data_IF_757461710167
#
_entry.id   IF_757461710167
#
_cell.length_a   1.000
_cell.length_b   1.000
_cell.length_c   1.000
_cell.angle_alpha   90.00
_cell.angle_beta   90.00
_cell.angle_gamma   90.00
#
_symmetry.space_group_name_H-M   'P 1'
#
loop_
_entity.id
_entity.type
_entity.pdbx_description
1 polymer ?
#
# COMPACT_ATOMS: atom_id res chain seq x y z
N UNK A 1 -7.44 2.19 15.53
CA UNK A 1 -6.56 3.06 16.22
C UNK A 1 -5.33 2.57 15.68
N UNK A 2 -4.60 2.67 15.07
CA UNK A 2 -3.51 2.52 14.38
C UNK A 2 -3.04 2.69 13.01
N UNK A 3 -2.22 2.14 12.11
CA UNK A 3 -1.98 2.38 11.13
C UNK A 3 -2.37 1.46 9.90
N UNK A 4 -3.40 1.56 9.05
CA UNK A 4 -3.72 0.56 7.87
C UNK A 4 -2.79 -0.12 7.40
N UNK A 5 -2.37 -0.79 7.21
CA UNK A 5 -0.84 -1.20 6.61
C UNK A 5 -1.45 -1.87 4.70
N UNK A 6 -0.58 -1.58 3.96
CA UNK A 6 -1.07 -1.81 2.92
C UNK A 6 0.73 -2.75 2.40
N UNK A 7 0.94 -3.85 1.71
CA UNK A 7 1.62 -4.44 1.02
C UNK A 7 1.72 -4.31 -0.19
N UNK A 8 2.72 -4.28 -0.89
CA UNK A 8 3.53 -4.22 -2.57
C UNK A 8 4.33 -5.51 -2.10
N UNK A 9 3.86 -6.76 -3.32
CA UNK A 9 5.06 -8.05 -3.08
C UNK A 9 4.95 -8.46 -3.95
N UNK A 10 6.09 -9.00 -4.60
CA UNK A 10 6.29 -9.80 -5.71
C UNK A 10 5.84 -11.12 -5.65
N UNK A 11 4.84 -11.60 -6.79
CA UNK A 11 4.51 -12.98 -7.15
C UNK A 11 5.22 -13.74 -8.13
N UNK A 12 5.04 -15.09 -7.64
CA UNK A 12 5.32 -15.37 -9.26
C UNK A 12 5.30 -15.62 -10.87
N UNK A 13 4.43 -14.38 -10.75
CA UNK A 13 3.53 -13.91 -12.25
C UNK A 13 3.28 -12.90 -12.24
N UNK A 14 3.71 -11.80 -11.52
CA UNK A 14 3.27 -10.14 -11.15
C UNK A 14 3.72 -9.51 -9.71
N UNK A 15 2.92 -8.60 -9.26
CA UNK A 15 2.47 -8.33 -8.34
C UNK A 15 1.28 -8.15 -7.37
N UNK A 16 1.28 -8.10 -6.07
CA UNK A 16 0.27 -8.32 -5.41
C UNK A 16 0.30 -6.91 -4.57
N UNK A 17 -1.24 -6.60 -4.50
CA UNK A 17 -1.17 -5.19 -3.09
C UNK A 17 -2.65 -6.07 -2.23
N UNK A 18 -1.76 -6.16 -1.02
CA UNK A 18 -2.79 -6.54 -0.06
C UNK A 18 -2.74 -5.66 1.09
N UNK A 19 -3.71 -5.69 1.86
CA UNK A 19 -4.16 -5.29 3.19
C UNK A 19 -4.25 -6.21 4.37
N UNK A 20 -3.83 -6.45 5.36
CA UNK A 20 -3.84 -7.02 6.40
C UNK A 20 -5.02 -7.49 6.74
N UNK A 21 -6.35 -6.76 6.87
CA UNK A 21 -7.91 -7.61 6.92
C UNK A 21 -8.72 -7.88 6.17
N UNK A 22 -8.00 -7.88 4.67
CA UNK A 22 -8.56 -8.02 3.67
C UNK A 22 -7.97 -9.31 3.19
N UNK A 23 -8.92 -10.41 2.66
CA UNK A 23 -8.36 -11.94 2.14
C UNK A 23 -8.35 -11.24 0.52
N UNK A 24 -9.25 -10.33 -0.06
CA UNK A 24 -8.56 -10.45 -1.76
C UNK A 24 -7.41 -10.07 -2.00
N UNK A 25 -6.70 -10.21 -2.34
CA UNK A 25 -5.50 -8.61 -2.94
C UNK A 25 -5.86 -9.03 -4.30
N UNK A 26 -4.92 -7.69 -4.63
CA UNK A 26 -4.93 -7.17 -6.03
C UNK A 26 -4.18 -7.70 -6.63
N UNK A 27 -4.02 -8.17 -8.23
CA UNK A 27 -2.52 -8.35 -8.98
C UNK A 27 -2.56 -7.73 -9.68
N UNK A 28 -0.97 -7.58 -10.66
CA UNK A 28 -0.94 -6.59 -11.21
C UNK A 28 0.44 -6.84 -11.98
N UNK A 29 0.60 -7.03 -13.15
CA UNK A 29 1.52 -7.28 -14.02
C UNK A 29 2.94 -6.39 -13.82
N UNK A 30 2.86 -5.47 -13.21
CA UNK A 30 4.84 -4.70 -13.21
C UNK A 30 3.84 -4.37 -11.25
N UNK A 31 5.40 -4.31 -10.93
CA UNK A 31 5.78 -3.09 -9.91
C UNK A 31 4.98 -1.72 -9.79
N UNK A 32 5.60 -1.38 -10.64
CA UNK A 32 5.14 -0.05 -11.00
C UNK A 32 3.53 0.35 -10.88
N UNK A 33 2.68 -0.71 -11.24
CA UNK A 33 1.31 -0.33 -11.15
C UNK A 33 1.05 -0.84 -9.63
N UNK A 34 1.64 -1.92 -9.82
CA UNK A 34 1.25 -2.18 -8.50
C UNK A 34 1.44 -0.99 -7.18
N UNK A 35 2.25 -0.39 -7.34
CA UNK A 35 2.85 0.40 -6.11
C UNK A 35 2.21 2.02 -6.25
N UNK A 36 1.45 1.82 -7.83
CA UNK A 36 0.83 3.40 -7.87
C UNK A 36 -0.95 3.15 -7.51
N UNK A 37 -0.99 1.42 -7.29
CA UNK A 37 -2.67 1.06 -7.21
C UNK A 37 -2.60 1.13 -5.34
N UNK A 38 -1.52 1.06 -4.74
CA UNK A 38 -1.36 1.02 -3.37
C UNK A 38 -1.42 2.45 -2.74
N UNK A 39 -0.35 3.12 -3.09
CA UNK A 39 -0.68 4.88 -2.86
C UNK A 39 -1.44 5.20 -3.01
N UNK A 40 -2.59 5.00 -4.27
CA UNK A 40 -3.87 5.53 -4.24
C UNK A 40 -5.15 4.82 -3.14
N UNK A 41 -4.42 3.85 -2.87
CA UNK A 41 -5.69 3.09 -1.80
C UNK A 41 -5.18 4.11 -0.34
N UNK A 42 -3.57 3.94 0.00
CA UNK A 42 -3.66 4.46 0.74
C UNK A 42 -3.90 5.80 1.40
N UNK A 43 -3.75 7.28 -0.20
CA UNK A 43 -4.23 8.47 -0.05
C UNK A 43 -5.88 8.43 0.41
N UNK A 44 -6.79 7.91 -0.37
CA UNK A 44 -8.18 7.32 -0.07
C UNK A 44 -8.28 7.41 1.05
N UNK A 45 -7.91 5.97 1.75
CA UNK A 45 -7.82 5.99 3.35
C UNK A 45 -7.22 7.13 4.38
N UNK A 46 -6.25 7.50 4.15
CA UNK A 46 -5.82 8.85 5.15
C UNK A 46 -7.07 9.80 4.74
N UNK A 47 -7.32 10.56 3.40
CA UNK A 47 -8.74 11.04 3.23
C UNK A 47 -10.21 10.81 3.66
N UNK A 48 -10.37 9.56 4.36
CA UNK A 48 -11.13 9.22 4.88
C UNK A 48 -11.10 9.33 6.39
N UNK A 49 -9.57 9.58 6.83
CA UNK A 49 -8.96 9.85 8.43
C UNK A 49 -8.41 8.77 8.80
N UNK A 50 -8.11 7.75 8.49
CA UNK A 50 -7.26 6.62 8.36
C UNK A 50 -6.07 6.59 8.03
N UNK A 51 -4.80 6.71 8.64
CA UNK A 51 -3.75 6.55 8.04
C UNK A 51 -3.66 5.47 7.89
N UNK A 52 -2.52 5.90 6.69
CA UNK A 52 -2.16 4.05 5.80
C UNK A 52 -0.22 4.19 5.46
N UNK A 53 0.61 3.26 5.71
CA UNK A 53 1.75 2.95 5.56
C UNK A 53 1.87 1.95 3.87
N UNK A 54 2.28 2.13 3.45
CA UNK A 54 2.50 1.18 1.75
C UNK A 54 3.92 0.36 2.17
N UNK A 55 4.11 -0.71 2.24
CA UNK A 55 5.45 -0.81 2.34
C UNK A 55 5.58 -2.09 0.79
N UNK A 56 6.67 -1.61 0.39
CA UNK A 56 7.31 -2.27 -1.05
C UNK A 56 8.28 -3.51 -0.85
N UNK A 57 7.87 -4.61 -1.16
CA UNK A 57 9.18 -5.61 -0.99
C UNK A 57 9.62 -5.83 -2.38
N UNK A 58 10.53 -6.05 -2.38
CA UNK A 58 11.27 -6.40 -4.06
C UNK A 58 11.59 -8.23 -4.19
N UNK A 59 11.83 -8.12 -5.04
CA UNK A 59 12.32 -9.91 -5.29
C UNK A 59 13.13 -10.65 -4.12
N UNK A 60 13.24 -11.03 -3.66
CA UNK A 60 13.86 -11.89 -2.87
C UNK A 60 13.57 -11.11 -1.27
N UNK A 61 12.52 -10.44 -0.93
CA UNK A 61 12.26 -10.12 0.46
C UNK A 61 12.24 -8.73 0.94
N UNK A 62 13.22 -8.52 0.52
CA UNK A 62 13.90 -6.92 0.95
C UNK A 62 13.47 -5.90 0.56
N UNK A 63 13.00 -5.22 1.46
CA UNK A 63 11.84 -4.12 1.99
C UNK A 63 12.56 -2.85 0.92
N UNK A 64 12.08 -2.23 0.03
CA UNK A 64 12.23 -1.37 -0.66
C UNK A 64 11.64 -0.09 -0.73
N UNK A 65 10.71 -0.44 -0.25
CA UNK A 65 10.18 1.02 0.06
C UNK A 65 9.10 1.45 0.68
N UNK A 66 8.92 2.56 1.71
CA UNK A 66 7.99 2.59 2.61
C UNK A 66 7.22 4.04 2.46
N UNK A 67 5.90 3.93 2.30
CA UNK A 67 5.20 5.60 2.37
C UNK A 67 4.24 5.51 3.26
N UNK A 68 4.41 6.84 3.97
CA UNK A 68 3.30 7.22 4.96
C UNK A 68 2.12 7.77 4.24
N UNK A 69 0.64 7.75 4.28
CA UNK A 69 0.03 8.54 4.07
C UNK A 69 -1.13 8.99 5.16
N UNK A 70 -1.03 10.48 5.30
CA UNK A 70 -2.36 10.71 5.95
C UNK A 70 -2.47 12.21 5.73
N UNK A 71 -4.23 12.18 6.58
CA UNK A 71 -5.10 12.81 6.44
C UNK A 71 -4.32 14.71 5.89
N UNK A 72 -4.67 15.14 5.25
CA UNK A 72 -4.34 16.66 5.37
C UNK A 72 -4.72 17.04 6.75
N UNK A 73 -4.00 18.08 7.11
CA UNK A 73 -4.14 18.70 8.56
C UNK A 73 -5.42 19.70 8.13
N UNK A 74 -6.33 20.05 8.86
CA UNK A 74 -7.14 20.91 9.08
C UNK A 74 -6.53 22.41 8.93
N UNK A 75 -7.67 23.35 8.24
CA UNK A 75 -7.12 24.54 8.59
C UNK A 75 -7.76 24.93 9.54
N UNK A 76 -6.91 25.85 10.67
CA UNK A 76 -7.56 26.33 11.43
C UNK A 76 -8.42 28.06 11.16
#
# INVERSE_FOLDING_TARGET
LGVNMIYVEPMADGWAVRQDLVDNHQVFSSGAKAEDAALRLAQRLANAGQPSEVRVYLRGGALGGRFECRAPKAEA
#
